data_IF_683072037318
#
_entry.id   IF_683072037318
#
_cell.length_a   1.000
_cell.length_b   1.000
_cell.length_c   1.000
_cell.angle_alpha   90.00
_cell.angle_beta   90.00
_cell.angle_gamma   90.00
#
_symmetry.space_group_name_H-M   'P 1'
#
loop_
_entity.id
_entity.type
_entity.pdbx_description
1 polymer ?
#
# COMPACT_ATOMS: atom_id res chain seq x y z
N UNK A 1 2.19 10.81 1.76
CA UNK A 1 2.92 10.09 1.22
C UNK A 1 2.28 8.46 1.00
N UNK A 2 2.45 7.98 -0.20
CA UNK A 2 0.88 7.25 -0.60
C UNK A 2 0.79 5.92 0.68
N UNK A 3 2.16 5.58 2.00
CA UNK A 3 2.04 4.65 2.46
C UNK A 3 0.94 5.41 4.22
N UNK A 4 1.10 7.09 4.28
CA UNK A 4 0.51 7.20 5.47
C UNK A 4 -0.84 7.58 4.67
N UNK A 5 -0.80 7.35 3.61
CA UNK A 5 -2.41 7.25 3.33
C UNK A 5 -3.45 5.83 3.55
N UNK A 6 -2.16 4.99 3.36
CA UNK A 6 -3.09 3.49 3.62
C UNK A 6 -3.29 3.41 4.96
N UNK A 7 -2.04 4.16 5.89
CA UNK A 7 -2.29 4.08 7.34
C UNK A 7 -3.60 4.78 7.77
N UNK A 8 -3.76 5.63 7.40
CA UNK A 8 -5.24 5.86 7.83
C UNK A 8 -6.49 5.67 6.80
N UNK A 9 -6.42 4.84 5.69
CA UNK A 9 -7.56 4.21 5.59
C UNK A 9 -7.72 3.18 6.83
N UNK A 10 -6.71 2.31 6.58
CA UNK A 10 -6.28 1.15 8.32
C UNK A 10 -7.07 1.65 9.34
N UNK A 11 -6.54 3.17 10.23
CA UNK A 11 -7.15 3.64 11.26
C UNK A 11 -8.44 4.13 11.31
N UNK A 12 -8.83 4.46 10.13
CA UNK A 12 -10.08 5.12 9.69
C UNK A 12 -11.31 3.42 9.64
N UNK A 13 -11.46 3.01 9.44
CA UNK A 13 -11.29 1.77 9.55
C UNK A 13 -11.47 0.99 10.82
N UNK A 14 -10.31 0.49 11.61
CA UNK A 14 -10.60 0.93 12.91
C UNK A 14 -11.85 1.47 13.83
N UNK A 15 -11.68 3.06 13.89
CA UNK A 15 -12.30 3.57 14.27
C UNK A 15 -14.03 3.49 13.66
N UNK A 16 -14.06 3.17 13.14
CA UNK A 16 -15.42 2.80 12.35
C UNK A 16 -16.08 1.49 13.04
N UNK A 17 -15.30 0.62 13.05
CA UNK A 17 -15.24 -0.79 13.86
C UNK A 17 -15.68 -0.69 15.32
N UNK A 18 -15.07 0.38 15.94
CA UNK A 18 -15.10 0.97 17.51
C UNK A 18 -16.49 1.83 17.55
N UNK A 19 -17.14 1.83 16.16
CA UNK A 19 -18.60 2.71 16.21
C UNK A 19 -18.17 3.98 16.45
N UNK A 20 -17.02 5.09 15.61
CA UNK A 20 -16.71 5.69 15.42
C UNK A 20 -15.89 6.59 17.21
N UNK A 21 -16.01 5.64 17.72
CA UNK A 21 -14.76 6.07 19.22
C UNK A 21 -13.13 5.92 18.54
N UNK A 22 -12.69 7.42 18.71
CA UNK A 22 -11.59 7.50 18.63
C UNK A 22 -10.72 7.21 18.73
N UNK A 23 -10.76 6.80 20.23
CA UNK A 23 -9.69 6.55 21.44
C UNK A 23 -9.22 5.03 21.32
N UNK A 24 -10.28 4.15 21.30
CA UNK A 24 -10.80 2.83 21.03
C UNK A 24 -10.19 2.47 19.74
N UNK A 25 -10.45 3.19 18.38
CA UNK A 25 -9.95 2.64 17.42
C UNK A 25 -8.38 2.83 17.42
N UNK A 26 -8.14 4.10 17.95
CA UNK A 26 -6.41 4.21 17.63
C UNK A 26 -5.60 2.59 18.72
N UNK A 27 -6.60 2.45 19.28
CA UNK A 27 -5.90 1.48 20.49
C UNK A 27 -5.93 0.09 19.76
N UNK A 28 -7.20 -0.10 19.09
CA UNK A 28 -7.35 -1.24 18.09
C UNK A 28 -6.64 -1.36 17.09
N UNK A 29 -6.49 -0.17 16.14
CA UNK A 29 -5.26 0.16 14.97
C UNK A 29 -3.90 -0.16 15.19
N UNK A 30 -3.47 0.54 16.76
CA UNK A 30 -2.31 0.58 17.44
C UNK A 30 -1.61 -1.34 17.43
N UNK A 31 -2.90 -2.55 17.43
CA UNK A 31 -2.65 -3.53 18.25
C UNK A 31 -3.02 -4.18 16.81
N UNK A 32 -3.99 -3.64 15.93
CA UNK A 32 -4.11 -5.02 14.82
C UNK A 32 -3.45 -4.27 12.97
N UNK A 33 -3.11 -2.81 13.19
CA UNK A 33 -3.03 -2.74 11.66
C UNK A 33 -1.77 -2.67 11.31
N UNK A 34 -1.21 -4.01 11.20
CA UNK A 34 0.23 -4.24 10.95
C UNK A 34 1.04 -3.41 10.35
N UNK A 35 1.64 -3.12 11.51
CA UNK A 35 2.59 -2.23 11.48
C UNK A 35 4.63 -2.52 11.30
N UNK A 36 4.04 -3.89 11.56
CA UNK A 36 5.13 -4.86 11.11
C UNK A 36 5.60 -5.24 9.81
N UNK A 37 4.22 -5.53 9.24
CA UNK A 37 4.41 -5.66 7.72
C UNK A 37 4.92 -4.59 6.80
N UNK A 38 5.49 -3.41 7.54
CA UNK A 38 5.81 -2.26 6.82
C UNK A 38 7.56 -2.31 6.63
N UNK A 39 7.71 -3.28 7.55
CA UNK A 39 9.40 -3.37 7.94
C UNK A 39 9.97 -3.39 6.50
N UNK A 40 9.82 -3.93 5.24
CA UNK A 40 10.40 -4.14 3.90
C UNK A 40 10.05 -2.68 3.04
N UNK A 41 8.56 -2.01 2.76
CA UNK A 41 8.55 -1.01 2.68
C UNK A 41 9.22 0.08 2.93
N UNK A 42 9.74 0.03 4.43
CA UNK A 42 10.42 1.36 5.26
C UNK A 42 11.48 0.98 4.78
N UNK A 43 12.59 -0.11 4.53
CA UNK A 43 14.04 -0.17 3.99
C UNK A 43 13.86 0.27 2.23
N UNK A 44 13.27 0.41 1.40
CA UNK A 44 13.53 0.51 0.11
C UNK A 44 12.68 2.33 -0.36
N UNK A 45 14.04 2.84 0.34
CA UNK A 45 14.05 4.16 0.75
C UNK A 45 14.88 4.93 -0.08
N UNK A 46 14.83 5.60 -0.88
CA UNK A 46 16.84 6.18 -1.75
C UNK A 46 16.16 5.95 -3.00
N UNK A 47 14.96 6.15 -3.74
CA UNK A 47 14.67 6.17 -5.18
C UNK A 47 15.21 7.48 -5.70
N UNK A 48 15.72 7.13 -6.68
CA UNK A 48 16.25 8.44 -7.78
C UNK A 48 14.78 9.24 -8.68
N UNK A 49 15.11 10.30 -8.37
CA UNK A 49 13.93 11.21 -9.21
C UNK A 49 14.44 11.43 -10.68
N UNK A 50 13.28 10.57 -11.39
CA UNK A 50 13.33 10.97 -13.00
C UNK A 50 13.39 12.56 -13.37
N UNK A 51 14.11 12.35 -14.18
CA UNK A 51 14.49 14.31 -14.99
C UNK A 51 13.39 14.19 -15.95
N UNK A 52 12.86 13.39 -16.50
CA UNK A 52 11.96 13.58 -17.67
C UNK A 52 10.66 12.47 -17.29
N UNK A 53 9.05 12.71 -18.05
CA UNK A 53 8.07 12.07 -18.10
C UNK A 53 8.30 10.69 -18.18
N UNK A 54 7.74 9.93 -17.87
CA UNK A 54 7.51 8.05 -18.56
C UNK A 54 6.75 8.59 -19.76
N UNK A 55 7.30 7.42 -20.52
CA UNK A 55 6.74 7.14 -22.02
C UNK A 55 5.33 6.90 -21.88
N UNK A 56 3.81 7.86 -22.58
CA UNK A 56 2.91 7.59 -22.73
C UNK A 56 2.03 6.16 -23.30
N UNK A 57 0.63 6.18 -22.46
CA UNK A 57 -0.23 4.98 -23.26
C UNK A 57 0.17 3.94 -22.06
N UNK A 58 1.09 3.61 -20.98
CA UNK A 58 1.70 2.79 -19.85
C UNK A 58 0.72 2.23 -19.25
N UNK A 59 -0.13 3.73 -18.41
CA UNK A 59 -1.13 3.62 -17.95
C UNK A 59 -2.65 3.93 -18.19
N UNK A 60 -3.45 2.81 -17.69
CA UNK A 60 -4.73 2.73 -18.32
C UNK A 60 -5.93 3.98 -17.12
N UNK A 61 -6.85 4.41 -18.02
CA UNK A 61 -7.69 5.50 -17.38
C UNK A 61 -8.80 4.58 -16.61
N UNK A 62 -8.42 4.36 -15.35
CA UNK A 62 -8.55 3.59 -14.40
C UNK A 62 -10.53 3.84 -14.30
N UNK A 63 -10.57 5.29 -13.99
CA UNK A 63 -12.47 5.42 -14.25
C UNK A 63 -13.28 4.55 -15.16
N UNK A 64 -12.32 4.17 -16.61
CA UNK A 64 -13.41 3.89 -17.15
C UNK A 64 -12.27 2.44 -17.87
N UNK A 65 -11.32 1.76 -17.46
CA UNK A 65 -10.88 1.07 -17.94
C UNK A 65 -11.68 -0.57 -17.41
N UNK A 66 -11.62 -0.99 -18.76
CA UNK A 66 -12.25 -2.35 -18.32
C UNK A 66 -11.44 -3.37 -17.45
N UNK A 67 -12.48 -4.37 -16.72
CA UNK A 67 -11.15 -5.02 -15.72
C UNK A 67 -10.46 -5.99 -16.27
N UNK A 68 -10.74 -6.75 -17.89
CA UNK A 68 -9.72 -7.00 -18.73
C UNK A 68 -8.46 -6.00 -18.71
N UNK A 69 -8.63 -4.82 -19.28
CA UNK A 69 -7.16 -3.80 -19.23
C UNK A 69 -6.34 -3.72 -17.87
N UNK A 70 -7.47 -3.56 -16.78
CA UNK A 70 -6.64 -3.58 -15.21
C UNK A 70 -5.82 -4.93 -15.36
N UNK A 71 -6.26 -6.54 -15.48
CA UNK A 71 -5.75 -7.69 -15.43
C UNK A 71 -4.45 -7.67 -16.10
N UNK A 72 -4.43 -7.13 -17.62
CA UNK A 72 -3.26 -6.85 -18.51
C UNK A 72 -2.26 -6.07 -18.17
N UNK A 73 -2.58 -4.83 -17.36
CA UNK A 73 -1.42 -3.60 -17.01
C UNK A 73 -1.04 -4.15 -15.37
N UNK A 74 -1.93 -5.29 -14.96
CA UNK A 74 -0.83 -5.96 -13.55
C UNK A 74 -0.05 -7.15 -14.24
N UNK A 75 -0.23 -7.89 -15.22
CA UNK A 75 0.46 -8.80 -15.56
C UNK A 75 1.39 -8.55 -16.33
N UNK A 76 1.37 -7.12 -16.79
CA UNK A 76 2.52 -6.34 -17.52
C UNK A 76 3.69 -6.16 -16.88
N UNK A 77 3.55 -5.41 -15.33
CA UNK A 77 4.47 -5.28 -14.33
C UNK A 77 4.94 -6.14 -13.79
N UNK A 78 4.03 -8.08 -13.45
CA UNK A 78 4.77 -9.13 -12.80
C UNK A 78 4.08 -9.00 -11.63
N UNK A 79 2.39 -8.79 -11.61
CA UNK A 79 1.65 -8.69 -10.83
C UNK A 79 0.51 -9.66 -11.14
N UNK A 80 -0.35 -9.91 -10.49
CA UNK A 80 -2.12 -10.59 -11.22
C UNK A 80 -3.01 -10.36 -10.76
N UNK A 81 -4.30 -10.97 -10.91
CA UNK A 81 -5.44 -10.72 -10.95
C UNK A 81 -5.89 -10.21 -9.13
N UNK A 82 -4.95 -11.14 -7.88
CA UNK A 82 -4.94 -10.79 -6.70
C UNK A 82 -4.67 -9.53 -6.41
N UNK A 83 -3.53 -9.17 -6.88
CA UNK A 83 -2.91 -7.80 -6.34
C UNK A 83 -3.96 -6.32 -6.73
N UNK A 84 -4.47 -7.06 -8.22
CA UNK A 84 -5.75 -6.04 -8.72
C UNK A 84 -6.90 -6.07 -7.81
N UNK A 85 -7.55 -7.66 -7.18
CA UNK A 85 -8.54 -7.20 -5.69
C UNK A 85 -8.20 -6.25 -4.89
N UNK A 86 -6.80 -6.54 -4.48
CA UNK A 86 -5.98 -6.18 -2.64
C UNK A 86 -6.58 -4.45 -2.88
N UNK A 87 -5.87 -4.15 -4.24
CA UNK A 87 -5.64 -2.73 -4.59
C UNK A 87 -6.64 -1.92 -4.67
N UNK A 88 -7.90 -2.19 -4.88
CA UNK A 88 -9.36 -1.92 -5.18
C UNK A 88 -9.62 -0.68 -4.90
N UNK A 89 -9.03 -0.36 -3.61
CA UNK A 89 -8.90 1.34 -2.88
C UNK A 89 -8.38 2.88 -4.03
N UNK A 90 -7.06 2.06 -4.88
CA UNK A 90 -6.36 2.49 -5.91
C UNK A 90 -6.68 3.03 -6.99
N UNK A 91 -7.81 2.44 -7.14
CA UNK A 91 -8.45 3.08 -8.38
C UNK A 91 -9.53 4.16 -8.74
N UNK A 92 -10.20 4.17 -7.73
CA UNK A 92 -11.24 4.97 -7.63
C UNK A 92 -11.54 5.57 -6.52
N UNK A 93 -11.90 6.54 -6.02
CA UNK A 93 -12.50 6.94 -4.84
C UNK A 93 -13.55 6.28 -3.85
N UNK A 94 -14.44 4.87 -4.86
CA UNK A 94 -15.32 4.10 -4.41
C UNK A 94 -14.64 3.01 -4.49
N UNK A 95 -14.35 2.16 -3.18
CA UNK A 95 -13.59 0.45 -3.28
C UNK A 95 -14.64 -0.14 -3.78
N UNK A 96 -16.28 0.13 -3.31
CA UNK A 96 -17.22 -0.64 -3.45
C UNK A 96 -17.43 -0.58 -5.12
N UNK A 97 -17.83 0.24 -4.87
CA UNK A 97 -18.33 0.19 -6.84
C UNK A 97 -17.29 -0.50 -7.71
N UNK A 98 -15.82 0.23 -7.41
CA UNK A 98 -14.69 -0.84 -7.52
C UNK A 98 -14.38 -2.39 -7.69
N UNK A 99 -14.55 -2.65 -6.66
CA UNK A 99 -14.87 -4.40 -6.21
C UNK A 99 -16.46 -5.11 -6.90
N UNK A 100 -17.20 -3.84 -6.88
CA UNK A 100 -18.56 -4.52 -7.99
C UNK A 100 -18.18 -5.20 -9.30
N UNK A 101 -17.52 -3.95 -9.98
CA UNK A 101 -17.28 -4.41 -11.26
C UNK A 101 -16.02 -5.74 -11.45
N UNK A 102 -15.13 -5.58 -10.45
CA UNK A 102 -13.85 -6.45 -10.36
C UNK A 102 -14.87 -7.86 -9.87
N UNK A 103 -15.93 -8.29 -9.28
CA UNK A 103 -16.37 -9.31 -8.84
C UNK A 103 -16.95 -10.06 -10.35
N UNK A 104 -17.28 -9.51 -11.30
CA UNK A 104 -18.22 -9.77 -12.38
C UNK A 104 -16.84 -10.64 -13.25
N UNK A 105 -15.82 -10.52 -12.62
CA UNK A 105 -14.73 -11.33 -13.95
C UNK A 105 -14.47 -12.45 -12.77
N UNK A 106 -14.42 -13.49 -13.64
CA UNK A 106 -13.79 -15.21 -12.90
C UNK A 106 -12.47 -15.46 -12.29
N UNK A 107 -11.54 -14.54 -12.71
CA UNK A 107 -10.29 -14.42 -12.30
C UNK A 107 -10.40 -13.83 -10.75
N UNK A 108 -10.92 -12.26 -11.00
CA UNK A 108 -10.84 -11.54 -9.79
C UNK A 108 -11.92 -11.68 -8.78
N UNK A 109 -12.81 -12.20 -9.04
CA UNK A 109 -13.78 -12.55 -8.10
C UNK A 109 -13.75 -13.46 -6.90
N UNK A 110 -12.87 -14.45 -6.79
CA UNK A 110 -12.38 -15.34 -5.57
C UNK A 110 -11.16 -14.21 -4.79
N UNK A 111 -10.53 -13.49 -5.22
CA UNK A 111 -10.32 -12.76 -4.34
C UNK A 111 -10.76 -11.41 -3.93
N UNK A 112 -11.28 -10.57 -4.60
CA UNK A 112 -12.30 -9.70 -4.16
C UNK A 112 -13.34 -10.01 -3.02
N UNK A 113 -13.79 -11.18 -3.48
CA UNK A 113 -14.57 -12.08 -2.03
C UNK A 113 -13.97 -12.51 -0.69
N UNK A 114 -12.81 -12.77 -0.67
CA UNK A 114 -11.76 -13.06 0.33
C UNK A 114 -11.01 -11.64 0.74
N UNK A 115 -10.92 -11.09 -0.12
CA UNK A 115 -10.46 -9.44 0.73
C UNK A 115 -11.98 -8.62 1.61
N UNK A 116 -13.24 -8.92 0.55
CA UNK A 116 -14.27 -8.49 1.65
C UNK A 116 -14.80 -9.45 2.64
N UNK A 117 -14.32 -10.70 2.67
CA UNK A 117 -14.51 -11.45 4.16
C UNK A 117 -13.29 -10.74 5.24
N UNK A 118 -12.16 -10.50 4.47
CA UNK A 118 -11.12 -10.15 5.88
C UNK A 118 -11.55 -8.95 6.20
N UNK A 119 -12.09 -7.94 5.58
CA UNK A 119 -12.48 -6.26 5.95
C UNK A 119 -13.79 -6.53 6.85
N UNK A 120 -14.19 -7.44 6.75
CA UNK A 120 -15.91 -7.80 7.78
C UNK A 120 -15.50 -8.48 9.30
N UNK A 121 -13.70 -8.94 9.39
CA UNK A 121 -13.37 -9.57 10.17
C UNK A 121 -13.25 -7.64 11.03
N UNK A 122 -12.48 -8.03 12.57
CA UNK A 122 -12.07 -6.99 13.29
C UNK A 122 -10.57 -6.53 12.54
N UNK A 123 -9.42 -7.38 12.68
CA UNK A 123 -8.39 -7.37 12.14
C UNK A 123 -8.26 -6.72 10.85
N UNK A 124 -9.09 -7.40 10.40
CA UNK A 124 -8.59 -7.67 8.72
C UNK A 124 -6.91 -7.68 8.09
N UNK A 125 -6.98 -8.72 8.65
CA UNK A 125 -5.47 -9.03 8.52
C UNK A 125 -5.00 -9.29 7.25
N UNK A 126 -5.73 -10.60 6.75
CA UNK A 126 -5.33 -10.79 5.42
C UNK A 126 -5.31 -9.54 4.40
N UNK A 127 -6.28 -8.28 4.68
CA UNK A 127 -6.21 -7.40 3.07
C UNK A 127 -5.15 -6.33 3.94
N UNK A 128 -4.88 -6.52 4.41
CA UNK A 128 -3.86 -5.01 5.59
C UNK A 128 -2.63 -5.84 4.47
N UNK A 129 -2.11 -7.01 5.12
CA UNK A 129 -0.91 -7.52 4.55
C UNK A 129 -0.92 -7.76 3.19
N UNK A 130 -1.46 -8.09 2.69
CA UNK A 130 -1.79 -8.56 1.19
C UNK A 130 -1.83 -7.11 0.47
N UNK A 131 -2.43 -5.93 1.15
CA UNK A 131 -2.18 -4.66 0.28
C UNK A 131 -1.15 -4.19 0.21
N UNK A 132 -0.14 -4.14 1.61
CA UNK A 132 1.16 -3.82 1.96
C UNK A 132 2.21 -4.56 1.03
N UNK A 133 1.97 -5.65 0.74
CA UNK A 133 2.55 -6.86 -0.01
C UNK A 133 2.60 -5.90 -1.48
N UNK A 134 1.63 -5.97 -2.16
CA UNK A 134 1.78 -5.49 -3.37
C UNK A 134 1.67 -3.97 -3.61
N UNK A 135 1.89 -3.31 -2.56
CA UNK A 135 2.27 -1.27 -3.17
C UNK A 135 3.62 -1.75 -2.79
N UNK A 136 4.38 -2.36 -1.85
CA UNK A 136 5.55 -2.68 -1.58
C UNK A 136 6.37 -3.26 -2.84
N UNK A 137 5.57 -4.11 -3.82
CA UNK A 137 6.52 -4.49 -4.58
C UNK A 137 6.20 -3.36 -6.03
N UNK A 138 5.04 -3.03 -5.97
CA UNK A 138 4.65 -1.54 -7.22
C UNK A 138 5.72 -0.30 -6.83
N UNK A 139 6.08 0.15 -5.65
CA UNK A 139 7.08 1.43 -5.03
C UNK A 139 8.31 1.04 -5.10
N UNK A 140 9.07 0.03 -5.32
CA UNK A 140 10.36 0.29 -6.41
C UNK A 140 10.37 -0.72 -7.63
N UNK A 141 9.00 -0.37 -8.38
CA UNK A 141 9.43 -1.41 -9.66
C UNK A 141 10.29 -0.09 -10.71
N UNK A 142 11.44 -0.91 -11.24
CA UNK A 142 12.33 -0.22 -11.84
C UNK A 142 13.61 0.54 -11.77
N UNK A 143 13.54 0.64 -9.91
CA UNK A 143 14.33 1.54 -9.28
C UNK A 143 15.66 0.53 -8.25
N UNK A 144 17.02 1.36 -8.46
CA UNK A 144 17.69 0.91 -7.43
C UNK A 144 18.06 1.49 -6.49
N UNK A 145 17.23 0.91 -5.00
CA UNK A 145 17.73 1.76 -3.84
C UNK A 145 18.97 1.89 -3.70
N UNK A 146 19.42 3.25 -3.44
CA UNK A 146 20.61 3.93 -2.63
C UNK A 146 20.37 3.62 -1.01
N UNK A 147 20.98 2.72 -0.53
CA UNK A 147 20.54 2.68 1.00
C UNK A 147 20.97 3.12 1.80
N UNK A 148 22.13 4.03 1.21
CA UNK A 148 23.03 4.72 2.03
C UNK A 148 22.45 6.80 1.61
N UNK A 149 21.26 6.65 0.99
CA UNK A 149 20.61 8.01 0.71
C UNK A 149 20.46 8.40 2.14
N UNK A 150 20.42 10.39 2.23
CA UNK A 150 20.08 10.68 3.39
C UNK A 150 21.03 10.49 4.27
N UNK A 151 22.34 9.87 4.08
CA UNK A 151 23.35 9.79 5.39
C UNK A 151 23.93 11.03 5.56
N UNK A 152 24.82 11.39 6.29
CA UNK A 152 25.48 12.42 6.73
C UNK A 152 26.33 12.15 7.68
N UNK A 153 28.07 12.54 7.31
CA UNK A 153 28.94 12.21 8.38
C UNK A 153 28.71 12.45 9.63
N UNK A 154 28.88 11.21 10.81
CA UNK A 154 28.90 11.75 12.33
C UNK A 154 29.91 12.59 12.37
N UNK A 155 28.74 13.44 13.45
CA UNK A 155 30.16 14.38 14.33
C UNK A 155 30.79 13.39 15.29
N UNK A 156 31.88 13.53 15.08
CA UNK A 156 33.12 12.66 16.17
C UNK A 156 32.33 13.54 17.16
N UNK A 157 32.70 13.11 18.41
CA UNK A 157 32.56 14.39 20.07
C UNK A 157 34.04 13.57 20.37
N UNK A 158 34.82 15.03 20.27
CA UNK A 158 36.51 15.02 20.76
C UNK A 158 36.24 14.89 22.40
N UNK A 159 36.13 13.71 22.94
CA UNK A 159 35.93 13.21 24.39
C UNK A 159 37.50 13.96 25.04
N UNK A 160 38.38 14.36 24.60
CA UNK A 160 39.71 15.39 25.09
C UNK A 160 39.00 16.90 25.23
N UNK A 161 37.83 17.72 24.77
CA UNK A 161 37.42 18.46 25.15
C UNK A 161 35.99 18.76 26.34
N UNK A 162 35.94 17.56 26.51
CA UNK A 162 34.71 17.52 27.96
C UNK A 162 35.66 17.28 29.11
N UNK A 163 35.73 18.84 30.07
CA UNK A 163 35.85 19.28 30.99
C UNK A 163 34.57 18.40 31.73
N UNK A 164 35.84 17.07 32.35
CA UNK A 164 35.16 16.39 33.93
C UNK A 164 35.06 17.11 35.00
#
# INVERSE_FOLDING_TARGET
TASQALKKTFLDAAIAKTGGNQEKGRTLYSAYGSSGQWGFFDKIFGRDDAQEPDPEGRVPQWSTASVQEMKDKFISVGLGPRQVAVMSAFFGPDQAATEEKLIADPDCRPWVEKYQRSRETVSRTDYEVDLITAVTKLSYLGQKINYEAYTYPKQKINLGKLKL
#
